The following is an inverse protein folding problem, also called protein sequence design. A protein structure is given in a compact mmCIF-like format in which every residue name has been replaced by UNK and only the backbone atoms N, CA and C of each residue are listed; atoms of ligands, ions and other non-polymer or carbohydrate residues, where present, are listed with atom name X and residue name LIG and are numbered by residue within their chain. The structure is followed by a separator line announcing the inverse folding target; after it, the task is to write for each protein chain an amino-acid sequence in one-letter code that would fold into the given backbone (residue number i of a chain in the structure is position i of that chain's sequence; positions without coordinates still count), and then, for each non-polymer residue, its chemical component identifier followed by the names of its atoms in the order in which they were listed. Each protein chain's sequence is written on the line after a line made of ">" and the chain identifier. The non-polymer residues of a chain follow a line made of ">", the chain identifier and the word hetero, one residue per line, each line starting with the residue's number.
data_IF_813238362389
#
_entry.id   IF_813238362389
#
_cell.length_a   1.000
_cell.length_b   1.000
_cell.length_c   1.000
_cell.angle_alpha   90.00
_cell.angle_beta   90.00
_cell.angle_gamma   90.00
#
_symmetry.space_group_name_H-M   'P 1'
#
loop_
_entity.id
_entity.type
_entity.pdbx_description
1 polymer ?
#
# COMPACT_ATOMS: atom_id res chain seq x y z
N UNK A 1 24.00 -8.96 49.86
CA UNK A 1 23.47 -10.14 49.57
C UNK A 1 21.60 -10.63 50.49
N UNK A 2 21.14 -10.28 50.64
CA UNK A 2 19.61 -10.42 51.09
C UNK A 2 18.53 -10.91 50.05
N UNK A 3 17.71 -11.66 50.44
CA UNK A 3 16.26 -11.70 49.66
C UNK A 3 15.57 -10.52 50.40
N UNK A 4 15.39 -10.14 51.52
CA UNK A 4 14.30 -9.33 51.48
C UNK A 4 15.13 -8.57 53.03
N UNK A 5 15.08 -7.41 53.24
CA UNK A 5 16.10 -5.98 54.40
C UNK A 5 14.46 -5.49 55.41
N UNK A 6 14.17 -5.77 56.62
CA UNK A 6 13.52 -4.83 56.74
C UNK A 6 13.89 -4.16 58.06
N UNK A 7 13.90 -2.58 58.15
CA UNK A 7 14.56 -1.87 58.45
C UNK A 7 13.54 -0.78 59.36
N UNK A 8 14.33 -1.01 60.68
CA UNK A 8 13.74 -0.23 61.76
C UNK A 8 12.83 -1.33 62.48
N UNK A 9 12.86 -0.32 63.62
CA UNK A 9 12.03 -1.04 64.54
C UNK A 9 10.28 -1.51 64.48
N UNK A 10 10.01 -0.82 63.65
CA UNK A 10 8.50 -0.79 63.57
C UNK A 10 7.98 -1.96 62.17
N UNK A 11 8.95 -2.84 61.37
CA UNK A 11 8.87 -3.09 60.29
C UNK A 11 9.16 -4.59 61.06
N UNK A 12 8.28 -5.32 61.46
CA UNK A 12 8.96 -7.00 61.81
C UNK A 12 8.35 -7.57 60.25
N UNK A 13 9.25 -8.89 60.06
CA UNK A 13 9.11 -9.70 59.28
C UNK A 13 7.67 -10.07 59.19
N UNK A 14 6.77 -10.31 59.91
CA UNK A 14 5.34 -10.91 59.35
C UNK A 14 4.42 -9.45 58.62
N UNK A 15 4.97 -8.69 58.71
CA UNK A 15 4.59 -7.40 57.75
C UNK A 15 4.82 -8.10 56.27
N UNK A 16 5.46 -7.96 56.21
CA UNK A 16 6.46 -8.67 54.28
C UNK A 16 5.47 -10.36 54.27
N UNK A 17 5.47 -10.97 54.93
CA UNK A 17 4.27 -12.13 55.02
C UNK A 17 3.10 -12.26 54.87
N UNK A 18 2.23 -10.93 55.28
CA UNK A 18 1.00 -10.80 54.82
C UNK A 18 0.07 -9.75 54.09
N UNK A 19 0.96 -8.37 54.41
CA UNK A 19 0.43 -7.47 54.34
C UNK A 19 1.69 -5.88 53.27
N UNK A 20 2.89 -6.51 53.30
CA UNK A 20 4.05 -4.98 52.94
C UNK A 20 3.65 -4.95 51.63
N UNK A 21 3.74 -6.45 50.55
CA UNK A 21 4.25 -6.53 49.56
C UNK A 21 5.90 -7.16 49.39
N UNK A 22 6.15 -7.29 50.41
CA UNK A 22 7.31 -8.21 50.70
C UNK A 22 7.39 -9.83 50.41
N UNK A 23 7.86 -10.49 50.18
CA UNK A 23 7.53 -12.31 50.44
C UNK A 23 8.96 -12.97 50.75
N UNK A 24 7.98 -13.55 51.70
CA UNK A 24 8.55 -15.08 52.69
C UNK A 24 9.30 -15.98 51.83
N UNK A 25 9.34 -16.30 50.37
CA UNK A 25 9.61 -17.15 49.71
C UNK A 25 11.05 -16.81 49.20
N UNK A 26 12.14 -16.60 49.81
CA UNK A 26 13.51 -16.13 49.73
C UNK A 26 14.56 -17.16 49.28
N UNK A 27 15.66 -16.99 48.65
CA UNK A 27 16.57 -17.25 47.95
C UNK A 27 17.66 -18.20 49.15
N UNK A 28 17.33 -19.48 49.16
CA UNK A 28 18.60 -20.10 49.95
C UNK A 28 20.35 -20.35 49.08
N UNK A 29 20.78 -21.37 50.46
CA UNK A 29 22.06 -21.90 49.82
C UNK A 29 22.96 -20.55 48.86
N UNK A 30 22.67 -19.16 49.34
CA UNK A 30 23.67 -18.36 49.11
C UNK A 30 23.20 -17.48 47.41
N UNK A 31 22.21 -17.65 47.29
CA UNK A 31 21.49 -17.39 45.87
C UNK A 31 21.09 -15.73 46.19
N UNK A 32 20.65 -15.26 47.11
CA UNK A 32 20.73 -14.10 47.10
C UNK A 32 21.82 -13.17 46.85
N UNK A 33 22.45 -13.70 46.07
CA UNK A 33 23.78 -13.20 45.21
C UNK A 33 23.27 -12.38 44.25
N UNK A 34 22.31 -13.15 43.19
CA UNK A 34 21.80 -13.49 41.97
C UNK A 34 20.24 -13.70 41.78
N UNK A 35 19.60 -13.36 42.72
CA UNK A 35 17.95 -14.14 42.90
C UNK A 35 17.68 -13.24 44.24
N UNK A 36 16.30 -12.49 43.62
CA UNK A 36 14.84 -11.57 44.70
C UNK A 36 14.61 -12.75 45.30
N UNK A 37 14.02 -11.92 46.43
CA UNK A 37 12.86 -12.97 46.82
C UNK A 37 11.68 -12.78 45.51
N UNK A 38 10.53 -14.25 45.54
CA UNK A 38 9.87 -14.13 44.81
C UNK A 38 9.04 -13.25 44.19
N UNK A 39 8.45 -12.76 43.41
CA UNK A 39 7.79 -11.72 43.04
C UNK A 39 6.89 -11.91 41.66
N UNK A 40 5.79 -11.36 41.40
CA UNK A 40 4.94 -11.56 40.12
C UNK A 40 5.61 -11.91 39.21
N UNK A 41 6.66 -11.13 39.03
CA UNK A 41 7.49 -11.06 37.45
C UNK A 41 8.10 -12.58 37.29
N UNK A 42 8.32 -13.49 37.85
CA UNK A 42 8.93 -14.59 37.98
C UNK A 42 7.79 -15.73 37.69
N UNK A 43 6.91 -15.27 38.09
CA UNK A 43 5.59 -15.82 36.66
C UNK A 43 5.08 -15.43 35.27
N UNK A 44 5.98 -14.40 34.64
CA UNK A 44 5.88 -13.74 33.92
C UNK A 44 7.02 -14.20 32.23
N UNK A 45 6.79 -14.36 31.47
CA UNK A 45 7.55 -14.12 30.29
C UNK A 45 7.96 -12.88 29.62
N UNK A 46 9.34 -13.01 29.47
CA UNK A 46 9.93 -11.56 28.49
C UNK A 46 9.58 -12.07 27.12
N UNK A 47 8.75 -11.56 26.29
CA UNK A 47 8.93 -11.67 24.54
C UNK A 47 9.59 -10.46 23.80
N UNK A 48 11.01 -10.31 23.49
CA UNK A 48 10.86 -9.53 22.90
C UNK A 48 10.61 -9.69 21.24
N UNK A 49 9.92 -8.38 20.58
CA UNK A 49 9.51 -8.05 19.64
C UNK A 49 10.27 -6.93 18.77
N UNK A 50 10.65 -7.29 17.77
CA UNK A 50 11.76 -6.47 17.01
C UNK A 50 10.61 -6.62 15.69
N UNK A 51 10.71 -5.22 15.25
CA UNK A 51 10.09 -4.63 13.80
C UNK A 51 11.01 -3.77 13.29
N UNK A 52 11.72 -4.12 12.05
CA UNK A 52 12.46 -2.80 11.18
C UNK A 52 11.49 -2.31 10.00
N UNK A 53 12.11 -1.30 9.94
CA UNK A 53 11.45 -0.37 8.85
C UNK A 53 12.63 -0.88 7.79
N UNK A 54 12.41 -0.13 6.38
CA UNK A 54 13.54 -0.05 5.71
C UNK A 54 14.81 1.01 6.01
N UNK A 55 14.42 2.11 6.28
CA UNK A 55 15.45 3.29 6.97
C UNK A 55 16.12 2.28 8.21
N UNK A 56 15.54 1.82 8.96
CA UNK A 56 16.13 1.26 10.11
C UNK A 56 16.97 -0.48 10.05
N UNK A 57 16.83 -0.32 8.82
CA UNK A 57 17.38 -2.09 8.24
C UNK A 57 18.59 -1.09 7.52
N UNK A 58 18.52 -0.48 6.89
CA UNK A 58 19.69 0.66 6.24
C UNK A 58 20.67 1.18 7.17
N UNK A 59 20.47 1.70 8.24
CA UNK A 59 21.21 2.66 9.84
C UNK A 59 21.66 1.06 10.13
N UNK A 60 21.05 -0.07 10.27
CA UNK A 60 21.76 -1.15 11.04
C UNK A 60 22.60 -2.08 10.34
N UNK A 61 22.72 -2.27 9.00
CA UNK A 61 23.17 -3.16 8.04
C UNK A 61 24.26 -3.68 8.30
N UNK A 62 25.26 -2.36 8.39
CA UNK A 62 26.95 -2.42 7.97
C UNK A 62 27.50 -2.83 8.99
N UNK A 63 26.80 -1.93 10.72
CA UNK A 63 27.20 -2.57 11.78
C UNK A 63 27.14 -3.80 11.75
N UNK A 64 25.87 -4.90 11.69
CA UNK A 64 25.36 -5.75 11.82
C UNK A 64 26.60 -6.91 10.91
N UNK A 65 26.51 -6.60 9.67
CA UNK A 65 27.56 -7.33 9.12
C UNK A 65 28.96 -7.46 9.11
N UNK A 66 29.72 -6.65 9.77
CA UNK A 66 31.10 -5.91 10.46
C UNK A 66 31.21 -6.94 11.38
N UNK A 67 30.24 -6.73 12.59
CA UNK A 67 30.21 -7.48 13.66
C UNK A 67 29.97 -9.20 13.75
N UNK A 68 29.10 -9.62 12.22
CA UNK A 68 28.88 -10.96 12.00
C UNK A 68 30.15 -11.35 11.52
N UNK A 69 31.14 -10.52 10.52
CA UNK A 69 32.09 -10.87 10.11
C UNK A 69 33.03 -11.42 11.29
N UNK A 70 33.51 -10.51 12.11
CA UNK A 70 34.12 -10.49 13.15
C UNK A 70 34.00 -11.65 14.05
N UNK A 71 32.75 -12.25 14.58
CA UNK A 71 32.77 -13.13 14.85
C UNK A 71 32.64 -14.18 13.79
N UNK A 72 32.79 -14.35 12.71
CA UNK A 72 32.88 -15.76 11.60
C UNK A 72 31.38 -16.53 11.78
N UNK A 73 30.69 -15.67 12.00
CA UNK A 73 28.81 -15.93 11.79
C UNK A 73 28.35 -16.01 9.88
N UNK A 74 28.98 -16.98 9.22
CA UNK A 74 28.41 -16.42 8.03
C UNK A 74 26.85 -16.69 7.83
N UNK A 75 26.36 -17.43 8.49
CA UNK A 75 24.56 -17.45 8.32
C UNK A 75 24.09 -15.81 8.76
N UNK A 76 24.34 -15.43 9.86
CA UNK A 76 24.05 -14.02 10.51
C UNK A 76 24.45 -13.07 9.24
N UNK A 77 25.51 -12.88 8.62
CA UNK A 77 26.02 -12.32 7.49
C UNK A 77 25.03 -12.25 6.01
N UNK A 78 24.33 -13.61 6.00
CA UNK A 78 23.72 -13.56 4.58
C UNK A 78 22.32 -13.67 5.04
N UNK A 79 22.06 -13.41 6.30
CA UNK A 79 20.41 -13.12 6.91
C UNK A 79 20.02 -11.73 6.16
N UNK A 80 21.24 -10.69 6.59
CA UNK A 80 21.30 -9.50 6.43
C UNK A 80 21.48 -9.05 4.65
N UNK A 81 22.35 -9.70 4.32
CA UNK A 81 22.38 -9.49 2.62
C UNK A 81 21.49 -9.60 1.47
N UNK A 82 20.38 -11.52 2.09
CA UNK A 82 19.54 -11.79 1.34
C UNK A 82 17.88 -10.36 1.67
N UNK A 83 18.33 -9.23 2.66
CA UNK A 83 17.37 -8.62 2.93
C UNK A 83 17.68 -7.06 2.12
N UNK A 84 18.48 -6.86 1.75
CA UNK A 84 19.34 -5.64 1.15
C UNK A 84 18.61 -5.18 0.03
N UNK A 85 18.22 -6.42 -0.47
CA UNK A 85 17.22 -6.27 -1.72
C UNK A 85 15.77 -5.75 -1.83
N UNK A 86 15.59 -6.13 -0.76
CA UNK A 86 14.20 -6.00 -0.11
C UNK A 86 14.14 -4.91 0.78
N UNK A 87 15.04 -3.96 1.36
CA UNK A 87 15.51 -2.70 1.67
C UNK A 87 15.11 -1.51 0.66
N UNK A 88 16.21 -1.95 -0.08
CA UNK A 88 16.13 -0.97 -1.47
C UNK A 88 14.91 -0.66 -2.08
N UNK A 89 14.37 -1.95 -2.50
CA UNK A 89 12.52 -2.00 -2.71
C UNK A 89 11.56 -1.05 -2.15
N UNK A 90 12.13 -1.21 -1.00
CA UNK A 90 10.61 -0.61 0.19
C UNK A 90 11.25 1.20 -0.13
N UNK A 91 12.65 1.19 -0.15
CA UNK A 91 13.12 3.13 0.28
C UNK A 91 13.41 3.74 -1.12
N UNK A 92 12.87 2.65 -2.45
CA UNK A 92 12.07 3.88 -3.87
C UNK A 92 10.38 3.96 -3.62
N UNK A 93 9.98 4.89 -3.21
CA UNK A 93 8.26 5.25 -2.96
C UNK A 93 8.10 5.57 -4.18
N UNK A 94 7.46 4.62 -5.68
CA UNK A 94 7.13 4.64 -6.77
C UNK A 94 5.76 6.06 -6.98
N UNK A 95 6.40 7.41 -6.60
CA UNK A 95 5.47 8.33 -6.59
C UNK A 95 5.58 9.09 -7.83
N UNK A 96 4.86 10.17 -8.14
CA UNK A 96 4.55 10.97 -9.19
C UNK A 96 3.94 12.46 -8.68
N UNK A 97 4.37 13.49 -8.95
CA UNK A 97 3.58 14.90 -8.87
C UNK A 97 3.79 15.44 -10.30
N UNK A 98 2.64 16.68 -10.41
CA UNK A 98 2.51 17.26 -11.63
C UNK A 98 1.24 18.30 -11.42
N UNK A 99 1.32 19.20 -12.01
CA UNK A 99 0.93 20.42 -12.23
C UNK A 99 0.93 20.26 -14.08
N UNK A 100 -0.68 19.62 -14.49
CA UNK A 100 -0.64 20.12 -15.89
C UNK A 100 -1.69 20.86 -16.21
N UNK A 101 -1.32 22.03 -17.39
CA UNK A 101 -2.01 22.73 -17.41
C UNK A 101 -2.25 22.91 -19.08
N UNK A 102 -3.59 23.05 -19.18
CA UNK A 102 -4.07 23.42 -20.90
C UNK A 102 -4.94 24.85 -20.91
N UNK A 103 -5.66 25.21 -22.06
CA UNK A 103 -6.01 25.97 -21.77
C UNK A 103 -7.92 25.59 -21.60
N UNK A 104 -8.27 24.65 -21.21
CA UNK A 104 -9.64 23.87 -20.70
C UNK A 104 -8.80 23.48 -19.55
N UNK A 105 -8.24 23.30 -18.59
CA UNK A 105 -8.17 22.43 -17.56
C UNK A 105 -6.82 22.87 -16.75
N UNK A 106 -7.00 23.04 -15.76
CA UNK A 106 -5.78 22.72 -14.57
C UNK A 106 -5.58 21.86 -13.60
N UNK A 107 -5.03 20.79 -13.39
CA UNK A 107 -5.12 19.52 -12.62
C UNK A 107 -3.71 19.66 -11.73
N UNK A 108 -3.58 19.36 -10.73
CA UNK A 108 -2.53 19.08 -9.89
C UNK A 108 -3.01 17.31 -9.51
N UNK A 109 -1.94 16.45 -9.79
CA UNK A 109 -2.27 15.18 -9.03
C UNK A 109 -0.60 15.26 -8.61
N UNK A 110 -0.95 14.17 -7.29
CA UNK A 110 0.04 13.56 -6.69
C UNK A 110 -0.27 11.91 -6.41
N UNK A 111 0.95 11.37 -6.26
CA UNK A 111 0.03 9.55 -7.08
C UNK A 111 1.16 8.85 -6.21
N UNK A 112 0.83 8.30 -5.37
CA UNK A 112 1.73 7.00 -4.64
C UNK A 112 1.15 5.79 -5.49
N UNK A 113 2.11 4.96 -5.69
CA UNK A 113 1.55 3.40 -5.80
C UNK A 113 1.98 2.36 -4.94
N UNK A 114 2.61 2.87 -3.96
CA UNK A 114 2.83 2.07 -3.02
C UNK A 114 2.17 3.06 -1.15
N UNK A 115 0.88 3.23 -1.95
CA UNK A 115 0.30 3.65 -0.73
C UNK A 115 -0.79 3.36 0.13
N UNK A 116 -1.51 3.46 0.50
CA UNK A 116 -2.61 2.70 2.01
C UNK A 116 -3.89 2.61 1.03
N UNK A 117 -4.40 3.96 0.21
CA UNK A 117 -5.65 4.14 -0.37
C UNK A 117 -6.14 5.47 0.62
N UNK A 118 -5.06 6.72 0.84
CA UNK A 118 -5.47 7.66 0.76
C UNK A 118 -5.79 8.13 0.00
N UNK A 119 -7.07 9.36 -0.06
CA UNK A 119 -7.27 10.07 -1.27
C UNK A 119 -7.81 11.48 -0.63
N UNK A 120 -7.67 12.54 -1.73
CA UNK A 120 -8.21 13.70 -1.30
C UNK A 120 -8.36 14.29 -2.98
N UNK A 121 -10.14 13.82 -3.01
CA UNK A 121 -9.98 14.40 -4.95
C UNK A 121 -11.18 15.42 -4.98
N UNK A 122 -10.99 16.30 -5.68
CA UNK A 122 -11.86 17.57 -6.42
C UNK A 122 -11.59 18.20 -7.65
N UNK A 123 -12.92 17.17 -8.08
CA UNK A 123 -12.68 17.34 -10.13
C UNK A 123 -13.82 17.95 -10.52
N UNK A 124 -14.73 18.46 -9.48
CA UNK A 124 -16.07 19.47 -9.92
C UNK A 124 -16.93 18.71 -10.62
N UNK A 125 -16.95 17.07 -10.73
CA UNK A 125 -17.60 16.19 -11.21
C UNK A 125 -17.95 15.76 -9.92
N UNK A 126 -19.10 15.51 -8.80
CA UNK A 126 -19.02 14.36 -7.67
C UNK A 126 -19.06 13.08 -7.94
N UNK A 127 -19.70 12.68 -8.89
CA UNK A 127 -19.30 11.02 -9.52
C UNK A 127 -18.03 10.43 -9.81
N UNK A 128 -17.81 11.28 -10.52
CA UNK A 128 -16.15 11.01 -11.11
C UNK A 128 -15.38 11.03 -9.81
N UNK A 129 -15.70 12.10 -8.83
CA UNK A 129 -14.69 11.66 -7.04
C UNK A 129 -14.80 10.64 -7.33
N UNK A 130 -16.37 10.43 -6.25
CA UNK A 130 -16.46 9.01 -6.09
C UNK A 130 -15.84 7.98 -6.56
N UNK A 131 -15.79 7.94 -8.07
CA UNK A 131 -15.59 7.27 -8.87
C UNK A 131 -13.77 6.78 -8.28
N UNK A 132 -13.30 7.92 -8.20
CA UNK A 132 -11.88 8.39 -8.33
C UNK A 132 -11.43 7.64 -7.28
N UNK A 133 -12.04 7.99 -5.82
CA UNK A 133 -12.08 7.10 -4.23
C UNK A 133 -12.07 5.98 -4.60
N UNK A 134 -13.23 5.18 -5.36
CA UNK A 134 -13.16 3.51 -5.34
C UNK A 134 -11.52 3.39 -5.89
N UNK A 135 -11.26 3.95 -7.13
CA UNK A 135 -10.14 3.68 -7.33
C UNK A 135 -8.92 3.58 -6.09
N UNK A 136 -8.76 4.99 -5.79
CA UNK A 136 -7.53 5.13 -4.37
C UNK A 136 -7.76 3.86 -4.06
N UNK A 137 -8.75 3.77 -2.77
CA UNK A 137 -9.14 2.56 -1.50
C UNK A 137 -8.89 1.21 -2.09
N UNK A 138 -9.29 1.12 -3.62
CA UNK A 138 -9.45 -0.72 -3.85
C UNK A 138 -7.95 -0.83 -4.36
N UNK A 139 -7.34 -0.24 -5.00
CA UNK A 139 -6.18 -0.07 -5.76
C UNK A 139 -4.97 0.38 -4.31
N UNK A 140 -5.21 0.38 -3.12
CA UNK A 140 -4.42 0.84 -1.86
C UNK A 140 -3.54 1.65 -2.88
N UNK A 141 -3.85 3.10 -3.71
CA UNK A 141 -2.90 3.74 -4.19
C UNK A 141 -3.56 5.15 -3.84
N UNK A 142 -2.01 5.84 -2.74
CA UNK A 142 -2.61 7.40 -2.27
C UNK A 142 -2.89 8.14 -3.22
N UNK A 143 -3.80 8.97 -3.53
CA UNK A 143 -4.40 10.01 -4.78
C UNK A 143 -4.92 11.08 -4.04
N UNK A 144 -3.65 12.22 -4.70
CA UNK A 144 -4.15 13.78 -4.43
C UNK A 144 -4.17 14.96 -5.71
N UNK A 145 -5.28 14.77 -6.10
CA UNK A 145 -6.12 15.56 -7.09
C UNK A 145 -6.93 16.50 -7.19
N UNK A 146 -6.92 17.66 -7.36
CA UNK A 146 -7.59 18.84 -8.07
C UNK A 146 -7.62 18.95 -9.33
N UNK A 147 -8.73 19.64 -10.09
CA UNK A 147 -9.08 20.14 -11.28
C UNK A 147 -9.71 21.34 -11.19
N UNK A 148 -9.56 22.20 -12.23
CA UNK A 148 -10.37 22.86 -12.62
C UNK A 148 -10.73 23.09 -14.05
N UNK A 149 -11.84 22.65 -14.34
CA UNK A 149 -11.97 22.71 -15.98
C UNK A 149 -12.88 23.31 -16.07
N UNK A 150 -13.52 24.01 -17.48
CA UNK A 150 -14.47 24.49 -18.35
C UNK A 150 -15.80 23.94 -18.53
N UNK A 151 -16.28 23.47 -17.22
CA UNK A 151 -17.41 22.62 -17.01
C UNK A 151 -18.59 23.80 -17.25
N UNK A 152 -18.34 24.91 -17.78
CA UNK A 152 -19.33 26.02 -17.94
C UNK A 152 -19.66 25.32 -20.10
N UNK A 153 -18.61 24.48 -20.21
CA UNK A 153 -18.84 24.19 -21.95
C UNK A 153 -19.52 22.52 -21.91
N UNK A 154 -19.01 21.85 -21.04
CA UNK A 154 -19.37 20.52 -20.57
C UNK A 154 -18.41 19.81 -19.65
N UNK A 155 -18.35 17.97 -19.77
CA UNK A 155 -17.89 17.48 -18.48
C UNK A 155 -16.52 16.63 -19.75
N UNK A 156 -16.53 16.97 -20.73
CA UNK A 156 -15.61 16.26 -21.64
C UNK A 156 -14.13 16.62 -20.85
N UNK A 157 -13.75 17.43 -21.54
CA UNK A 157 -12.57 18.03 -21.41
C UNK A 157 -11.54 17.80 -20.21
N UNK A 158 -13.07 17.97 -18.82
CA UNK A 158 -12.49 17.79 -17.50
C UNK A 158 -12.21 16.09 -17.16
N UNK A 159 -13.08 15.31 -17.78
CA UNK A 159 -13.45 14.16 -17.54
C UNK A 159 -11.55 13.31 -18.29
N UNK A 160 -12.04 13.67 -20.01
CA UNK A 160 -10.57 13.62 -21.08
C UNK A 160 -9.19 13.77 -19.64
N UNK A 161 -9.22 14.78 -19.37
CA UNK A 161 -7.99 15.37 -19.18
C UNK A 161 -6.73 15.15 -18.16
N UNK A 162 -8.07 14.68 -16.91
CA UNK A 162 -8.13 13.84 -15.50
C UNK A 162 -7.52 12.43 -16.06
N UNK A 163 -8.43 11.81 -17.22
CA UNK A 163 -7.71 10.35 -17.25
C UNK A 163 -6.33 10.34 -17.98
N UNK A 164 -5.94 11.53 -18.92
CA UNK A 164 -4.59 11.50 -19.39
C UNK A 164 -3.76 11.81 -18.10
N UNK A 165 -4.16 12.75 -17.62
CA UNK A 165 -3.19 13.17 -16.01
C UNK A 165 -2.81 11.87 -15.36
N UNK A 166 -3.98 11.00 -14.90
CA UNK A 166 -3.87 9.83 -13.78
C UNK A 166 -3.26 9.22 -14.66
N UNK A 167 -3.29 8.52 -16.35
CA UNK A 167 -2.46 7.57 -16.47
C UNK A 167 -0.74 7.91 -16.69
N UNK A 168 -0.54 9.24 -17.25
CA UNK A 168 1.06 9.53 -16.97
C UNK A 168 1.94 9.78 -15.58
N UNK A 169 0.63 10.08 -14.84
CA UNK A 169 0.93 9.80 -13.26
C UNK A 169 1.96 8.17 -13.38
N UNK A 170 0.52 7.52 -13.43
CA UNK A 170 0.73 6.13 -13.20
C UNK A 170 2.21 5.79 -13.99
N UNK A 171 2.03 5.67 -14.60
CA UNK A 171 3.46 5.97 -16.07
C UNK A 171 4.54 6.11 -15.35
N UNK A 172 4.58 7.32 -15.17
CA UNK A 172 5.64 7.71 -14.94
C UNK A 172 6.00 6.85 -12.82
N UNK A 173 5.26 6.89 -12.15
CA UNK A 173 5.57 6.07 -11.28
C UNK A 173 6.38 4.91 -11.09
N UNK A 174 5.86 4.05 -12.21
CA UNK A 174 6.01 2.96 -12.55
C UNK A 174 7.34 2.74 -13.28
N UNK A 175 7.92 3.67 -14.02
CA UNK A 175 9.56 3.65 -14.19
C UNK A 175 9.66 3.07 -15.33
N UNK A 176 10.98 2.30 -14.86
CA UNK A 176 11.13 1.24 -15.68
C UNK A 176 10.57 -0.05 -15.66
N UNK A 177 9.79 -0.50 -14.83
CA UNK A 177 8.96 -1.63 -14.81
C UNK A 177 9.25 -2.48 -14.17
N UNK A 178 10.51 -2.50 -14.11
CA UNK A 178 11.80 -3.81 -13.98
C UNK A 178 11.28 -4.73 -12.93
N UNK A 179 11.11 -5.70 -12.65
CA UNK A 179 10.54 -6.91 -11.40
C UNK A 179 9.10 -6.48 -11.12
N UNK A 180 8.47 -5.95 -12.10
CA UNK A 180 6.56 -6.09 -11.18
C UNK A 180 6.30 -7.33 -12.08
N UNK A 181 5.21 -7.62 -11.48
CA UNK A 181 4.38 -8.93 -11.81
C UNK A 181 3.75 -8.52 -13.42
N UNK A 182 3.90 -7.42 -13.76
CA UNK A 182 3.61 -7.34 -14.92
C UNK A 182 1.91 -7.47 -15.25
N UNK A 183 1.62 -9.12 -15.36
CA UNK A 183 -0.10 -9.44 -15.45
C UNK A 183 -0.52 -9.68 -14.46
N UNK A 184 -2.01 -9.01 -14.78
CA UNK A 184 -2.50 -9.70 -13.29
C UNK A 184 -4.28 -10.36 -14.22
N UNK A 185 -4.56 -11.42 -14.48
CA UNK A 185 -5.70 -12.30 -14.38
C UNK A 185 -6.85 -11.57 -13.84
N UNK A 186 -7.88 -11.26 -14.47
CA UNK A 186 -9.27 -11.17 -14.45
C UNK A 186 -9.38 -11.68 -12.49
N UNK A 187 -9.43 -10.07 -11.81
CA UNK A 187 -9.82 -9.94 -10.48
C UNK A 187 -11.18 -10.00 -11.09
N UNK A 188 -12.24 -10.83 -10.45
CA UNK A 188 -13.38 -11.31 -10.72
C UNK A 188 -14.03 -10.09 -9.63
N UNK A 189 -15.23 -9.51 -9.55
CA UNK A 189 -15.61 -8.50 -8.12
C UNK A 189 -17.33 -8.66 -8.94
N UNK A 190 -18.17 -8.85 -7.92
CA UNK A 190 -19.21 -8.56 -7.87
C UNK A 190 -19.66 -7.53 -7.05
N UNK A 191 -20.90 -6.84 -7.20
CA UNK A 191 -21.27 -5.96 -6.19
C UNK A 191 -22.98 -6.42 -6.41
N UNK A 192 -23.61 -7.08 -5.80
CA UNK A 192 -25.31 -7.16 -6.05
C UNK A 192 -25.40 -7.63 -7.55
N UNK A 193 -26.33 -7.32 -8.69
CA UNK A 193 -26.18 -7.92 -9.84
C UNK A 193 -25.16 -7.96 -10.99
N UNK A 194 -24.39 -7.17 -10.62
CA UNK A 194 -23.39 -6.93 -11.40
C UNK A 194 -22.11 -7.54 -10.91
N UNK A 195 -21.56 -7.73 -12.14
CA UNK A 195 -20.26 -8.55 -12.43
C UNK A 195 -19.49 -8.00 -13.25
N UNK A 196 -18.21 -7.33 -12.53
CA UNK A 196 -16.74 -6.88 -13.54
C UNK A 196 -15.73 -7.53 -13.62
N UNK A 197 -15.09 -8.08 -14.46
CA UNK A 197 -13.89 -8.87 -15.11
C UNK A 197 -12.62 -7.93 -15.54
N UNK A 198 -11.82 -7.43 -15.03
CA UNK A 198 -10.85 -6.59 -15.40
C UNK A 198 -9.49 -7.58 -15.92
N UNK A 199 -8.71 -7.41 -16.87
CA UNK A 199 -7.56 -8.37 -17.29
C UNK A 199 -6.29 -6.89 -17.93
N UNK A 200 -5.06 -7.07 -17.26
CA UNK A 200 -4.09 -6.06 -17.45
C UNK A 200 -2.87 -6.82 -17.47
N UNK A 201 -2.08 -6.29 -18.83
CA UNK A 201 -0.53 -6.55 -18.98
C UNK A 201 -0.10 -4.92 -19.56
N UNK A 202 0.98 -4.66 -18.43
CA UNK A 202 1.91 -3.58 -17.98
C UNK A 202 2.64 -3.24 -19.36
N UNK A 203 2.90 -3.50 -20.37
CA UNK A 203 3.65 -4.32 -21.73
C UNK A 203 4.25 -3.13 -22.84
N UNK A 204 3.28 -1.67 -22.30
CA UNK A 204 3.94 -0.63 -23.03
C UNK A 204 3.16 -0.85 -24.22
N UNK A 205 2.43 -1.36 -24.27
CA UNK A 205 1.53 -1.58 -25.88
C UNK A 205 -0.01 -1.06 -25.22
N UNK A 206 -0.39 -0.23 -25.95
CA UNK A 206 -1.94 0.59 -25.86
C UNK A 206 -2.71 -0.12 -26.65
N UNK A 207 -3.57 -0.54 -25.45
CA UNK A 207 -4.69 -1.36 -26.43
C UNK A 207 -5.96 -1.41 -25.37
N UNK A 208 -6.92 -1.25 -25.84
CA UNK A 208 -8.29 -1.34 -24.67
C UNK A 208 -9.42 -2.76 -25.74
N UNK A 209 -9.95 -3.68 -24.38
CA UNK A 209 -10.84 -3.79 -24.84
C UNK A 209 -12.01 -3.80 -23.82
N UNK A 210 -12.72 -3.17 -24.55
CA UNK A 210 -14.19 -2.49 -23.32
C UNK A 210 -15.93 -3.29 -23.90
N UNK A 211 -16.02 -3.45 -22.71
CA UNK A 211 -17.34 -4.20 -22.91
C UNK A 211 -18.59 -3.98 -21.85
N UNK A 212 -19.02 -3.07 -21.84
CA UNK A 212 -20.07 -3.11 -20.48
C UNK A 212 -21.80 -2.93 -21.17
N UNK A 213 -22.23 -3.66 -20.38
CA UNK A 213 -23.81 -3.43 -20.47
C UNK A 213 -24.39 -2.37 -20.60
N UNK A 214 -25.80 -2.35 -21.13
CA UNK A 214 -26.64 -1.03 -21.72
C UNK A 214 -26.11 -0.12 -20.55
N UNK A 215 -25.96 1.48 -20.87
CA UNK A 215 -26.20 2.55 -19.39
C UNK A 215 -27.40 3.36 -19.89
N UNK A 216 -27.81 3.79 -18.73
CA UNK A 216 -28.81 5.10 -18.68
C UNK A 216 -27.75 6.26 -19.30
N UNK A 217 -28.22 7.27 -20.00
CA UNK A 217 -27.47 8.73 -20.40
C UNK A 217 -26.34 9.26 -18.78
N UNK A 218 -26.44 9.13 -18.16
CA UNK A 218 -26.08 9.97 -16.83
C UNK A 218 -26.19 9.30 -15.50
N UNK A 219 -25.71 9.11 -14.87
CA UNK A 219 -25.02 8.73 -13.55
C UNK A 219 -24.58 9.90 -12.21
N UNK A 220 -25.69 10.58 -11.58
CA UNK A 220 -24.94 11.96 -10.78
C UNK A 220 -24.98 13.04 -12.20
N UNK A 221 -24.05 13.40 -11.70
CA UNK A 221 -23.11 14.57 -12.72
C UNK A 221 -22.17 14.12 -13.69
N UNK A 222 -22.02 12.58 -14.24
CA UNK A 222 -21.51 12.08 -15.21
C UNK A 222 -21.90 11.64 -16.41
N UNK A 223 -21.70 11.62 -17.29
CA UNK A 223 -22.52 11.37 -18.64
C UNK A 223 -21.93 10.00 -18.87
N UNK A 224 -22.43 9.24 -19.30
CA UNK A 224 -21.95 7.59 -19.49
C UNK A 224 -21.12 7.31 -20.62
N UNK A 225 -21.44 8.13 -21.93
CA UNK A 225 -20.51 7.65 -23.16
C UNK A 225 -19.25 8.36 -22.47
N UNK A 226 -18.65 9.08 -21.80
CA UNK A 226 -17.45 9.54 -21.11
C UNK A 226 -17.06 8.46 -20.53
N UNK A 227 -17.46 7.05 -19.90
CA UNK A 227 -17.19 5.95 -19.38
C UNK A 227 -16.30 5.22 -20.01
N UNK A 228 -16.50 4.82 -21.47
CA UNK A 228 -15.27 4.00 -22.14
C UNK A 228 -13.95 4.85 -22.43
N UNK A 229 -14.66 6.08 -23.07
CA UNK A 229 -13.35 7.00 -23.04
C UNK A 229 -12.60 7.56 -22.02
N UNK A 230 -13.13 7.91 -21.33
CA UNK A 230 -12.13 7.57 -19.84
C UNK A 230 -11.05 6.45 -19.86
N UNK A 231 -10.83 5.29 -20.07
CA UNK A 231 -10.92 4.40 -19.91
C UNK A 231 -9.55 4.02 -21.13
N UNK A 232 -9.88 4.48 -22.29
CA UNK A 232 -9.31 4.73 -23.36
C UNK A 232 -8.43 5.39 -22.85
N UNK A 233 -8.06 7.10 -22.73
CA UNK A 233 -7.23 8.22 -22.23
C UNK A 233 -6.73 7.33 -21.58
N UNK A 234 -7.08 6.63 -20.19
CA UNK A 234 -6.55 6.12 -19.23
C UNK A 234 -5.30 5.51 -19.96
N UNK A 235 -5.94 4.24 -20.22
CA UNK A 235 -5.26 3.10 -20.96
C UNK A 235 -3.78 3.98 -21.97
N UNK A 236 -4.16 4.63 -22.54
CA UNK A 236 -3.07 5.09 -23.56
C UNK A 236 -2.17 5.71 -22.76
N UNK A 237 -2.55 6.99 -21.89
CA UNK A 237 -1.63 7.12 -21.17
C UNK A 237 -0.75 6.66 -20.29
N UNK A 238 -1.38 5.41 -19.35
CA UNK A 238 -0.30 4.35 -18.98
C UNK A 238 0.47 3.69 -19.73
N UNK A 239 -0.04 3.93 -20.90
CA UNK A 239 0.61 2.45 -22.09
C UNK A 239 0.79 0.58 -21.14
N UNK A 240 -0.40 0.73 -21.49
CA UNK A 240 -0.80 -0.80 -21.14
C UNK A 240 -2.14 -1.56 -22.30
N UNK A 241 -1.82 -2.86 -22.23
CA UNK A 241 -3.11 -4.00 -22.74
C UNK A 241 -4.39 -4.02 -21.27
N UNK A 242 -5.25 -3.87 -21.72
CA UNK A 242 -6.26 -3.97 -20.78
C UNK A 242 -7.47 -4.29 -21.39
N UNK A 243 -8.36 -5.38 -20.78
CA UNK A 243 -9.85 -5.84 -21.28
C UNK A 243 -10.31 -5.81 -20.03
N UNK A 244 -11.40 -5.01 -20.15
CA UNK A 244 -12.61 -5.04 -19.20
C UNK A 244 -13.99 -5.34 -19.92
N UNK A 245 -14.79 -6.07 -19.03
CA UNK A 245 -15.86 -6.43 -19.56
C UNK A 245 -16.89 -6.74 -17.97
N UNK A 246 -18.07 -5.65 -18.18
CA UNK A 246 -18.90 -5.77 -16.88
C UNK A 246 -20.25 -5.99 -17.62
N UNK A 247 -20.73 -6.19 -16.71
CA UNK A 247 -22.51 -6.85 -16.86
C UNK A 247 -23.38 -6.69 -15.47
N UNK A 248 -24.41 -6.43 -15.70
CA UNK A 248 -25.22 -6.04 -15.22
C UNK A 248 -26.79 -5.04 -15.22
N UNK A 249 -27.38 -4.50 -14.47
CA UNK A 249 -28.17 -3.65 -14.68
C UNK A 249 -27.89 -2.24 -14.05
N UNK A 250 -27.74 -2.24 -12.61
CA UNK A 250 -28.10 -0.32 -12.50
C UNK A 250 -26.47 -0.09 -12.65
N UNK A 251 -26.91 1.26 -13.58
CA UNK A 251 -25.92 2.43 -14.14
C UNK A 251 -24.60 2.87 -13.04
N UNK A 252 -25.08 2.68 -12.09
CA UNK A 252 -24.29 3.02 -10.94
C UNK A 252 -22.96 2.23 -10.35
N UNK A 253 -23.93 0.85 -10.01
CA UNK A 253 -22.83 -0.25 -9.79
C UNK A 253 -21.86 -0.94 -11.01
N UNK A 254 -22.49 -0.87 -12.57
CA UNK A 254 -21.34 -0.83 -13.77
C UNK A 254 -20.35 0.07 -13.40
N UNK A 255 -20.81 1.52 -13.32
CA UNK A 255 -19.47 2.27 -13.22
C UNK A 255 -18.42 2.08 -12.31
N UNK A 256 -19.12 1.80 -10.86
CA UNK A 256 -18.67 1.71 -9.49
C UNK A 256 -17.31 0.07 -9.59
N UNK A 257 -18.46 -0.76 -9.84
CA UNK A 257 -17.76 -1.92 -10.24
C UNK A 257 -16.51 -2.41 -10.91
N UNK A 258 -16.27 -1.47 -12.23
CA UNK A 258 -15.73 -1.35 -13.10
C UNK A 258 -14.46 -0.56 -12.64
N UNK A 259 -14.39 0.41 -11.66
CA UNK A 259 -13.20 0.71 -11.01
C UNK A 259 -12.85 0.22 -9.95
N UNK A 260 -13.43 -0.19 -9.31
CA UNK A 260 -13.15 -0.81 -8.02
C UNK A 260 -12.22 -2.32 -8.50
N UNK A 261 -12.40 -3.39 -9.27
CA UNK A 261 -12.30 -4.11 -10.29
C UNK A 261 -10.63 -3.74 -11.17
N UNK A 262 -10.88 -2.73 -11.65
CA UNK A 262 -9.34 -2.33 -12.43
C UNK A 262 -8.54 -1.54 -11.45
N UNK A 263 -9.24 -0.76 -10.11
CA UNK A 263 -7.73 -0.81 -9.27
C UNK A 263 -7.38 -2.00 -8.66
N UNK A 264 -7.73 -2.52 -8.55
CA UNK A 264 -8.00 -4.18 -7.75
C UNK A 264 -6.88 -4.92 -8.80
N UNK A 265 -6.68 -5.23 -10.21
CA UNK A 265 -6.12 -5.64 -11.36
C UNK A 265 -4.74 -4.80 -11.16
N UNK A 266 -4.95 -3.53 -11.29
CA UNK A 266 -3.64 -2.72 -11.36
C UNK A 266 -2.91 -2.95 -9.71
N UNK A 267 -3.34 -3.10 -8.70
CA UNK A 267 -2.62 -3.33 -7.93
C UNK A 267 -1.61 -4.62 -7.82
N UNK A 268 -2.42 -5.81 -8.65
CA UNK A 268 -2.10 -7.05 -8.47
C UNK A 268 -0.76 -6.66 -10.03
N UNK A 269 -1.37 -5.57 -10.71
CA UNK A 269 -0.25 -6.17 -11.66
C UNK A 269 1.23 -5.04 -11.32
N UNK A 270 1.44 -4.10 -10.30
CA UNK A 270 2.31 -2.94 -9.64
C UNK A 270 3.16 -3.97 -9.00
N UNK A 271 3.09 -5.24 -7.99
CA UNK A 271 3.63 -5.66 -7.38
C UNK A 271 5.19 -5.88 -8.13
N UNK A 272 6.07 -5.60 -7.18
CA UNK A 272 7.37 -5.61 -7.17
C UNK A 272 7.64 -7.45 -6.83
N UNK A 273 7.59 -8.04 -7.39
CA UNK A 273 8.45 -9.67 -7.03
C UNK A 273 9.51 -10.29 -7.40
N UNK A 274 10.33 -9.13 -8.57
CA UNK A 274 12.06 -9.59 -9.07
C UNK A 274 12.64 -8.58 -9.13
N UNK A 275 14.05 -8.71 -9.36
CA UNK A 275 14.99 -7.84 -9.73
C UNK A 275 15.25 -7.89 -11.16
N UNK A 276 14.49 -8.81 -11.60
CA UNK A 276 14.70 -8.75 -13.44
C UNK A 276 13.37 -8.29 -13.90
N UNK A 277 13.31 -8.58 -15.77
CA UNK A 277 12.62 -7.87 -16.50
C UNK A 277 11.62 -9.02 -16.54
N UNK A 278 10.22 -9.37 -16.43
CA UNK A 278 10.00 -10.21 -16.86
C UNK A 278 9.31 -10.53 -18.38
N UNK A 279 10.07 -9.70 -18.87
CA UNK A 279 10.39 -9.76 -20.65
C UNK A 279 11.35 -10.63 -21.36
N UNK A 280 10.67 -11.43 -21.87
CA UNK A 280 12.01 -12.43 -22.60
C UNK A 280 12.43 -11.88 -23.76
N UNK A 281 12.50 -10.33 -23.93
CA UNK A 281 13.42 -9.14 -24.29
C UNK A 281 14.21 -8.27 -24.11
N UNK A 282 14.09 -8.50 -22.59
CA UNK A 282 15.09 -7.77 -21.87
C UNK A 282 14.53 -6.12 -21.98
N UNK A 283 13.49 -5.57 -22.16
CA UNK A 283 12.30 -4.35 -22.10
C UNK A 283 11.28 -4.56 -21.97
N UNK A 284 10.63 -3.72 -21.52
CA UNK A 284 8.87 -3.55 -20.90
C UNK A 284 8.48 -2.25 -22.11
#
# INVERSE_FOLDING_TARGET
>A
NAGSIFCGALSPESFGDYSSGSNHVLPTNGQAKVHSGLNVSDFGKNISVQTASAEGFNNLKDTVLEMAKAETLDAHQQAVKIREDLALKKSVSRSYSEIRKTNETNIFINLNLDGTGNYNIQTGLNYLDHLLEQFSKHGSIDLNLTCLGDLEIDEHHTIEDIAIALGAAINNALGSRIGIARYASSEILVMDEVKSIVSIDLSSRRYLNFKCSKLRDYVGDFPTEMFEHFFISLINSIAMTCHIETTGKNSHHLLEATFKTFARCLKSAVVVESTSSSSTKGIL
#
